data_IF_303923385554
#
_entry.id   IF_303923385554
#
_cell.length_a   1.000
_cell.length_b   1.000
_cell.length_c   1.000
_cell.angle_alpha   90.00
_cell.angle_beta   90.00
_cell.angle_gamma   90.00
#
_symmetry.space_group_name_H-M   'P 1'
#
loop_
_entity.id
_entity.type
_entity.pdbx_description
1 polymer ?
#
# COMPACT_ATOMS: atom_id res chain seq x y z
N UNK A 1 4.27 -0.13 -11.67
CA UNK A 1 3.86 0.39 -12.69
C UNK A 1 2.35 -0.09 -12.32
N UNK A 2 1.67 1.04 -12.65
CA UNK A 2 0.10 0.98 -13.83
C UNK A 2 -0.46 0.46 -14.79
N UNK A 3 -1.45 -0.44 -14.62
CA UNK A 3 -1.38 -0.93 -15.81
C UNK A 3 -3.72 -0.49 -15.88
N UNK A 4 -3.64 0.28 -15.18
CA UNK A 4 -5.13 0.23 -15.22
C UNK A 4 -5.41 1.78 -14.94
N UNK A 5 -6.63 2.65 -15.26
CA UNK A 5 -7.39 3.73 -15.00
C UNK A 5 -6.68 4.86 -15.43
N UNK A 6 -6.08 4.66 -16.04
CA UNK A 6 -6.13 6.12 -17.66
C UNK A 6 -7.17 6.42 -18.77
N UNK A 7 -7.80 4.93 -18.86
CA UNK A 7 -8.76 5.17 -19.62
C UNK A 7 -9.90 4.81 -19.14
N UNK A 8 -11.07 5.37 -19.37
CA UNK A 8 -12.73 5.46 -18.81
C UNK A 8 -13.19 3.63 -19.46
N UNK A 9 -12.34 2.69 -19.74
CA UNK A 9 -12.81 1.78 -19.85
C UNK A 9 -12.32 0.98 -18.76
N UNK A 10 -13.21 0.06 -18.26
CA UNK A 10 -12.90 -0.99 -17.33
C UNK A 10 -11.39 -1.56 -17.86
N UNK A 11 -10.85 -2.86 -17.30
CA UNK A 11 -10.17 -3.50 -17.42
C UNK A 11 -10.78 -4.64 -17.82
N UNK A 12 -10.50 -5.26 -18.94
CA UNK A 12 -11.00 -6.74 -19.29
C UNK A 12 -10.37 -7.93 -18.44
N UNK A 13 -9.75 -7.96 -17.20
CA UNK A 13 -9.38 -8.68 -16.01
C UNK A 13 -10.47 -8.46 -14.63
N UNK A 14 -9.93 -9.64 -14.01
CA UNK A 14 -10.54 -9.06 -12.61
C UNK A 14 -9.85 -7.95 -11.93
N UNK A 15 -10.90 -7.22 -11.18
CA UNK A 15 -9.83 -6.35 -10.32
C UNK A 15 -9.90 -6.35 -9.01
N UNK A 16 -9.34 -6.73 -8.05
CA UNK A 16 -9.29 -6.89 -6.59
C UNK A 16 -8.02 -6.47 -6.06
N UNK A 17 -7.76 -6.30 -4.71
CA UNK A 17 -6.74 -5.99 -3.75
C UNK A 17 -5.52 -6.06 -4.53
N UNK A 18 -4.51 -5.45 -5.04
CA UNK A 18 -3.18 -6.01 -5.49
C UNK A 18 -3.45 -6.43 -6.94
N UNK A 19 -4.27 -6.39 -7.71
CA UNK A 19 -4.15 -6.98 -8.94
C UNK A 19 -2.55 -6.84 -10.01
N UNK A 20 -1.99 -5.97 -9.86
CA UNK A 20 -0.83 -5.30 -10.46
C UNK A 20 0.09 -6.06 -10.33
N UNK A 21 0.30 -6.34 -8.93
CA UNK A 21 1.29 -6.86 -8.31
C UNK A 21 2.29 -7.78 -8.78
N UNK A 22 1.34 -9.18 -9.20
CA UNK A 22 1.55 -10.16 -9.93
C UNK A 22 3.01 -9.40 -11.25
N UNK A 23 2.68 -8.21 -11.74
CA UNK A 23 3.70 -7.71 -12.79
C UNK A 23 4.73 -6.83 -11.98
N UNK A 24 4.36 -6.72 -10.87
CA UNK A 24 5.28 -5.80 -10.06
C UNK A 24 6.36 -6.81 -9.48
N UNK A 25 6.04 -8.22 -9.25
CA UNK A 25 7.05 -9.42 -8.51
C UNK A 25 7.70 -9.97 -9.84
N UNK A 26 7.09 -10.29 -11.27
CA UNK A 26 7.79 -10.78 -12.22
C UNK A 26 9.12 -9.49 -12.52
N UNK A 27 8.93 -8.15 -12.77
CA UNK A 27 9.73 -7.07 -12.76
C UNK A 27 11.42 -7.18 -11.98
N UNK A 28 10.38 -7.21 -10.67
CA UNK A 28 11.41 -7.48 -8.81
C UNK A 28 12.73 -8.69 -9.42
N UNK A 29 11.99 -9.78 -9.54
CA UNK A 29 13.11 -11.25 -10.28
C UNK A 29 13.87 -10.64 -11.27
N UNK A 30 13.40 -9.84 -12.30
CA UNK A 30 14.21 -9.59 -13.38
C UNK A 30 15.60 -8.82 -13.16
N UNK A 31 15.04 -7.98 -12.28
CA UNK A 31 16.16 -6.01 -11.92
C UNK A 31 16.88 -6.63 -10.69
N UNK A 32 17.76 -6.28 -10.58
CA UNK A 32 18.74 -5.62 -9.06
C UNK A 32 18.42 -4.54 -8.81
N UNK A 33 17.59 -4.19 -8.68
CA UNK A 33 17.08 -2.69 -7.90
C UNK A 33 15.74 -3.02 -7.58
N UNK A 34 15.46 -2.07 -6.78
CA UNK A 34 14.14 -1.74 -6.06
C UNK A 34 12.78 -1.44 -6.55
N UNK A 35 12.00 -2.69 -6.47
CA UNK A 35 10.33 -1.99 -6.86
C UNK A 35 9.82 -2.04 -6.44
N UNK A 36 8.72 -0.99 -6.98
CA UNK A 36 7.35 -0.74 -6.03
C UNK A 36 5.92 -1.51 -6.93
N UNK A 37 4.94 -1.36 -5.57
CA UNK A 37 3.75 -2.37 -5.66
C UNK A 37 2.89 -1.04 -5.71
N UNK A 38 2.08 -1.03 -6.55
CA UNK A 38 0.68 -0.52 -6.32
C UNK A 38 -0.47 -1.11 -7.11
N UNK A 39 -1.87 -0.63 -6.35
CA UNK A 39 -3.30 -1.41 -7.06
C UNK A 39 -4.38 -1.97 -6.19
N UNK A 40 -5.10 -0.82 -5.67
CA UNK A 40 -5.97 -1.03 -4.92
C UNK A 40 -5.90 -1.79 -3.66
N UNK A 41 -4.84 -0.84 -3.34
CA UNK A 41 -3.70 -1.58 -2.21
C UNK A 41 -4.77 -0.61 -0.61
N UNK A 42 -5.99 -1.42 -0.05
CA UNK A 42 -6.29 -0.86 0.90
C UNK A 42 -6.46 -1.00 2.06
N UNK A 43 -6.02 -2.26 2.71
CA UNK A 43 -5.68 -2.89 3.42
C UNK A 43 -4.45 -2.97 4.01
N UNK A 44 -3.78 -2.32 5.05
CA UNK A 44 -2.55 -2.91 5.93
C UNK A 44 -1.74 -4.13 6.02
N UNK A 45 -3.14 -4.77 5.96
CA UNK A 45 -2.59 -6.31 6.31
C UNK A 45 -1.87 -6.89 4.75
N UNK A 46 -2.52 -6.38 3.78
CA UNK A 46 -2.31 -6.53 2.57
C UNK A 46 -0.88 -6.33 2.03
N UNK A 47 -0.85 -4.27 2.33
CA UNK A 47 0.70 -3.84 2.21
C UNK A 47 1.61 -4.74 3.04
N UNK A 48 1.28 -4.98 4.08
CA UNK A 48 2.47 -5.91 5.11
C UNK A 48 2.78 -7.08 4.51
N UNK A 49 1.68 -8.10 3.97
CA UNK A 49 1.87 -9.28 3.23
C UNK A 49 3.07 -8.82 1.58
N UNK A 50 2.65 -7.84 1.76
CA UNK A 50 3.50 -7.92 0.27
C UNK A 50 5.13 -7.65 0.48
N UNK A 51 4.79 -7.11 1.08
CA UNK A 51 6.69 -6.55 1.82
C UNK A 51 7.01 -7.85 2.47
N UNK A 52 6.43 -8.67 3.29
CA UNK A 52 7.08 -9.98 4.02
C UNK A 52 7.34 -11.39 2.93
N UNK A 53 6.11 -11.10 2.18
CA UNK A 53 6.59 -12.14 0.83
C UNK A 53 7.62 -11.78 -0.03
N UNK A 54 8.30 -10.67 0.21
CA UNK A 54 9.35 -10.11 -1.04
C UNK A 54 8.99 -9.90 -2.12
N UNK A 55 7.65 -9.29 -2.54
CA UNK A 55 7.00 -9.30 -3.53
C UNK A 55 7.16 -7.70 -4.22
N UNK A 56 7.48 -6.67 -3.49
CA UNK A 56 7.52 -5.54 -3.96
C UNK A 56 8.68 -5.07 -2.92
N UNK A 57 9.42 -3.82 -3.28
CA UNK A 57 10.07 -3.44 -1.94
C UNK A 57 9.91 -2.18 -1.26
N UNK A 58 9.08 -1.71 -1.72
CA UNK A 58 7.63 -0.47 -1.52
C UNK A 58 6.38 -0.79 -1.69
N UNK A 59 5.03 -0.29 -0.92
CA UNK A 59 4.08 -0.55 -1.17
C UNK A 59 3.48 1.58 -1.16
N UNK A 60 3.17 1.54 -2.69
CA UNK A 60 2.07 2.85 -3.30
C UNK A 60 0.88 2.53 -2.66
N UNK A 61 0.32 4.01 -2.35
CA UNK A 61 -1.07 4.06 -1.42
C UNK A 61 -1.68 5.04 -2.54
N UNK A 62 -2.66 4.94 -3.14
CA UNK A 62 -3.62 6.30 -4.04
C UNK A 62 -4.48 6.99 -3.62
N UNK A 63 -5.51 6.02 -3.68
CA UNK A 63 -6.85 6.86 -3.45
C UNK A 63 -7.35 6.28 -2.01
N UNK A 64 -6.60 5.47 -1.61
CA UNK A 64 -6.85 5.31 0.05
C UNK A 64 -6.73 6.16 0.88
N UNK A 65 -5.32 6.73 0.81
CA UNK A 65 -4.87 7.70 1.21
C UNK A 65 -5.12 9.19 1.17
N UNK A 66 -6.05 9.06 -0.27
CA UNK A 66 -7.16 10.35 -0.55
C UNK A 66 -8.36 10.76 0.50
N UNK A 67 -8.84 9.48 0.81
CA UNK A 67 -9.98 9.10 1.46
C UNK A 67 -9.57 9.17 2.86
N UNK A 68 -8.77 8.33 3.44
CA UNK A 68 -8.34 8.23 4.60
C UNK A 68 -6.71 9.30 4.67
N UNK A 69 -6.25 10.42 4.92
CA UNK A 69 -5.28 11.23 5.01
C UNK A 69 -4.58 10.40 6.48
N UNK A 70 -5.49 10.03 7.19
CA UNK A 70 -4.71 9.26 8.52
C UNK A 70 -4.41 7.49 8.57
N UNK A 71 -4.28 6.68 7.04
CA UNK A 71 -4.40 5.86 7.06
C UNK A 71 -3.37 5.59 7.39
N UNK A 72 -2.15 5.93 7.98
CA UNK A 72 -0.91 5.62 8.07
C UNK A 72 -1.08 5.27 9.82
N UNK A 73 -1.53 6.02 10.21
CA UNK A 73 -2.37 6.24 11.88
C UNK A 73 -3.00 5.00 11.93
N UNK A 74 -3.54 4.56 11.14
CA UNK A 74 -4.56 3.20 10.85
C UNK A 74 -4.04 1.91 10.77
N UNK A 75 -3.11 1.60 9.49
CA UNK A 75 -2.15 0.87 9.24
C UNK A 75 -1.38 0.09 10.73
N UNK A 76 -0.65 1.22 11.20
CA UNK A 76 0.53 1.26 11.90
C UNK A 76 -0.44 0.73 13.47
N UNK A 77 -1.81 0.96 13.58
CA UNK A 77 -2.91 0.33 15.12
C UNK A 77 -2.94 -1.13 14.08
N UNK A 78 -3.35 -1.44 12.96
CA UNK A 78 -3.73 -2.92 12.66
C UNK A 78 -2.85 -3.65 12.45
N UNK A 79 -1.37 -3.21 12.32
CA UNK A 79 -0.31 -4.13 12.24
C UNK A 79 0.51 -4.02 13.66
N UNK A 80 -0.14 -3.63 14.90
CA UNK A 80 0.47 -3.25 15.76
C UNK A 80 2.02 -3.07 16.10
N UNK A 81 2.07 -1.87 15.05
CA UNK A 81 3.50 -0.97 14.91
C UNK A 81 3.83 -0.02 16.21
N UNK A 82 4.60 -0.48 17.08
CA UNK A 82 4.30 0.26 18.26
C UNK A 82 5.46 1.69 18.61
N UNK A 83 6.43 1.81 17.52
CA UNK A 83 7.48 2.31 16.98
C UNK A 83 7.28 3.75 16.35
N UNK A 84 5.66 3.41 15.57
CA UNK A 84 5.23 4.60 14.84
C UNK A 84 5.10 5.69 15.32
N UNK A 85 5.52 6.74 14.84
CA UNK A 85 5.34 8.23 15.53
C UNK A 85 4.70 9.03 14.45
N UNK A 86 3.31 10.31 14.76
CA UNK A 86 2.86 10.65 13.72
C UNK A 86 4.09 12.27 13.69
N UNK A 87 3.99 12.60 12.23
CA UNK A 87 4.97 13.91 11.98
C UNK A 87 4.98 14.81 12.83
N UNK A 88 4.02 15.00 13.53
CA UNK A 88 3.22 16.38 14.48
C UNK A 88 3.04 16.12 15.47
N UNK A 89 3.78 16.48 16.52
CA UNK A 89 3.39 16.35 17.94
C UNK A 89 2.44 16.62 18.46
N UNK A 90 1.38 17.60 17.51
CA UNK A 90 -0.08 17.80 18.44
C UNK A 90 -0.66 16.60 18.26
N UNK A 91 -0.57 15.46 17.47
CA UNK A 91 -1.39 14.36 17.28
C UNK A 91 -1.19 13.42 17.96
N UNK A 92 -0.32 13.45 18.72
CA UNK A 92 0.38 12.37 19.65
C UNK A 92 -1.07 11.82 20.51
N UNK A 93 -1.72 12.63 21.30
CA UNK A 93 -3.17 12.35 22.01
C UNK A 93 -4.16 11.47 21.04
N UNK A 94 -4.26 12.20 19.94
CA UNK A 94 -5.82 11.42 19.09
C UNK A 94 -5.11 10.28 18.43
N UNK A 95 -3.56 10.08 18.58
CA UNK A 95 -3.18 8.18 17.78
C UNK A 95 -3.23 7.49 18.49
N UNK A 96 -3.46 7.65 19.91
CA UNK A 96 -3.63 6.50 21.09
C UNK A 96 -5.20 6.36 21.11
N UNK A 97 -6.22 6.98 20.34
CA UNK A 97 -7.54 6.33 20.67
C UNK A 97 -8.07 5.70 19.00
N UNK A 98 -6.78 4.99 18.25
CA UNK A 98 -6.69 4.68 17.04
C UNK A 98 -7.56 3.18 17.66
#
# INVERSE_FOLDING_TARGET
MSTGGLLPLAPNFPVYGGYQIPFATQIKQAVSIPVTGVGLIDSPTLAEHLLQTNQVDLVEIGRTLIREPNWLVHAAHVLHDHDFAPYNHSYERGTKGY
#
